data_IF_276205629056
#
_entry.id   IF_276205629056
#
_cell.length_a   1.000
_cell.length_b   1.000
_cell.length_c   1.000
_cell.angle_alpha   90.00
_cell.angle_beta   90.00
_cell.angle_gamma   90.00
#
_symmetry.space_group_name_H-M   'P 1'
#
loop_
_entity.id
_entity.type
_entity.pdbx_description
1 polymer ?
#
# COMPACT_ATOMS: atom_id res chain seq x y z
N UNK A 1 -24.54 22.21 -17.37
CA UNK A 1 -23.71 22.55 -16.19
C UNK A 1 -22.63 21.84 -16.47
N UNK A 2 -21.58 22.36 -16.55
CA UNK A 2 -20.24 21.67 -16.44
C UNK A 2 -19.72 21.41 -15.71
N UNK A 3 -19.60 19.95 -15.62
CA UNK A 3 -19.01 19.18 -14.28
C UNK A 3 -17.70 19.59 -14.07
N UNK A 4 -17.54 20.63 -12.68
CA UNK A 4 -16.52 20.64 -12.35
C UNK A 4 -15.26 19.84 -11.96
N UNK A 5 -14.48 19.32 -12.96
CA UNK A 5 -13.64 18.21 -12.59
C UNK A 5 -12.14 18.21 -11.76
N UNK A 6 -12.06 19.77 -11.09
CA UNK A 6 -10.52 20.24 -10.57
C UNK A 6 -10.76 19.31 -9.11
N UNK A 7 -11.68 19.27 -8.19
CA UNK A 7 -11.56 18.55 -6.98
C UNK A 7 -11.46 17.00 -7.12
N UNK A 8 -11.45 16.11 -8.44
CA UNK A 8 -11.12 15.09 -8.26
C UNK A 8 -9.77 14.94 -9.19
N UNK A 9 -9.34 16.03 -9.71
CA UNK A 9 -7.57 16.38 -9.68
C UNK A 9 -6.64 16.94 -8.70
N UNK A 10 -7.22 17.92 -8.02
CA UNK A 10 -6.67 17.84 -6.57
C UNK A 10 -6.60 16.83 -5.96
N UNK A 11 -7.37 15.73 -5.98
CA UNK A 11 -7.59 14.22 -4.81
C UNK A 11 -6.62 13.46 -5.44
N UNK A 12 -6.67 13.18 -6.45
CA UNK A 12 -5.53 12.48 -7.30
C UNK A 12 -4.18 12.87 -7.14
N UNK A 13 -3.92 14.53 -7.16
CA UNK A 13 -2.92 14.66 -7.11
C UNK A 13 -2.06 14.81 -5.18
N UNK A 14 -3.17 14.94 -4.53
CA UNK A 14 -2.80 15.25 -3.13
C UNK A 14 -2.59 13.31 -2.85
N UNK A 15 -3.47 12.53 -3.18
CA UNK A 15 -3.36 10.81 -2.56
C UNK A 15 -1.41 10.60 -3.32
N UNK A 16 -1.14 11.21 -4.77
CA UNK A 16 -0.33 10.65 -5.35
C UNK A 16 0.77 10.94 -4.77
N UNK A 17 0.71 12.46 -3.93
CA UNK A 17 2.26 13.34 -3.06
C UNK A 17 1.89 12.16 -2.03
N UNK A 18 1.05 12.25 -1.24
CA UNK A 18 1.00 11.14 0.02
C UNK A 18 1.33 9.88 -0.27
N UNK A 19 0.65 9.21 -1.11
CA UNK A 19 1.85 7.96 -1.42
C UNK A 19 3.30 8.07 -1.87
N UNK A 20 3.69 9.30 -2.69
CA UNK A 20 4.92 9.05 -2.75
C UNK A 20 5.63 9.28 -1.34
N UNK A 21 5.59 10.53 -0.78
CA UNK A 21 6.06 10.78 0.71
C UNK A 21 6.15 9.71 1.49
N UNK A 22 4.87 8.84 1.80
CA UNK A 22 4.86 7.66 2.58
C UNK A 22 5.31 6.39 2.14
N UNK A 23 5.07 6.35 1.05
CA UNK A 23 6.32 5.09 0.42
C UNK A 23 7.57 5.04 0.23
N UNK A 24 8.53 6.38 0.46
CA UNK A 24 9.83 6.96 0.26
C UNK A 24 10.14 6.51 1.34
N UNK A 25 9.58 7.47 2.43
CA UNK A 25 9.78 7.37 3.75
C UNK A 25 10.00 6.34 4.77
N UNK A 26 8.68 5.22 4.31
CA UNK A 26 8.51 3.66 4.72
C UNK A 26 9.75 3.16 3.80
N UNK A 27 10.10 3.43 2.80
CA UNK A 27 10.98 2.21 2.00
C UNK A 27 12.83 2.59 2.94
N UNK A 28 12.96 4.28 2.84
CA UNK A 28 14.31 4.58 3.15
C UNK A 28 14.67 4.42 4.75
N UNK A 29 13.33 5.16 5.66
CA UNK A 29 13.73 5.40 6.81
C UNK A 29 13.86 4.25 7.84
N UNK A 30 13.54 3.42 7.17
CA UNK A 30 13.65 1.92 8.26
C UNK A 30 14.22 0.47 7.39
N UNK A 31 15.11 1.19 6.40
CA UNK A 31 15.72 -0.24 5.71
C UNK A 31 16.67 -1.11 6.57
N UNK A 32 16.79 -1.59 7.73
CA UNK A 32 17.59 -2.21 7.98
C UNK A 32 16.91 -3.93 8.20
N UNK A 33 15.75 -3.80 7.89
CA UNK A 33 14.64 -4.67 7.63
C UNK A 33 14.59 -5.26 6.38
N UNK A 34 14.31 -6.67 6.02
CA UNK A 34 14.93 -7.34 4.77
C UNK A 34 13.34 -6.94 3.90
N UNK A 35 12.27 -6.81 4.44
CA UNK A 35 10.93 -6.43 4.22
C UNK A 35 10.37 -5.10 3.78
N UNK A 36 11.04 -4.24 4.80
CA UNK A 36 11.18 -2.61 4.30
C UNK A 36 11.74 -2.05 3.10
N UNK A 37 13.02 -3.45 2.59
CA UNK A 37 13.73 -2.93 1.39
C UNK A 37 12.55 -3.39 0.20
N UNK A 38 11.63 -4.37 -0.04
CA UNK A 38 11.46 -5.02 -0.47
C UNK A 38 9.89 -4.01 -1.26
N UNK A 39 9.48 -3.75 0.44
CA UNK A 39 8.50 -2.46 0.81
C UNK A 39 8.31 -1.33 -0.10
N UNK A 40 9.74 -1.01 -0.26
CA UNK A 40 10.29 0.22 -0.81
C UNK A 40 10.18 0.21 -2.17
N UNK A 41 11.02 -0.80 -2.75
CA UNK A 41 10.49 -1.03 -3.92
C UNK A 41 9.45 -1.25 -5.31
N UNK A 42 8.45 -1.90 -4.18
CA UNK A 42 6.78 -2.40 -4.53
C UNK A 42 6.41 -0.79 -4.85
N UNK A 43 6.73 0.14 -3.23
CA UNK A 43 5.72 1.31 -3.40
C UNK A 43 6.32 2.31 -4.14
N UNK A 44 7.88 2.29 -4.56
CA UNK A 44 8.27 2.66 -5.34
C UNK A 44 7.92 3.00 -6.94
N UNK A 45 7.84 1.33 -7.10
CA UNK A 45 7.27 0.76 -8.31
C UNK A 45 5.82 1.25 -8.60
N UNK A 46 5.03 1.20 -7.80
CA UNK A 46 4.02 1.81 -7.60
C UNK A 46 3.34 3.08 -7.54
N UNK A 47 4.29 4.38 -7.68
CA UNK A 47 4.53 5.42 -7.33
C UNK A 47 4.39 6.30 -8.83
N UNK A 48 5.76 5.00 -9.75
CA UNK A 48 6.48 5.93 -10.63
C UNK A 48 4.51 4.97 -11.99
N UNK A 49 3.71 3.98 -11.44
CA UNK A 49 2.65 3.44 -12.05
C UNK A 49 1.64 5.10 -11.73
N UNK A 50 1.36 4.92 -10.66
CA UNK A 50 0.42 6.68 -10.39
C UNK A 50 1.35 7.76 -11.00
N UNK A 51 1.91 7.99 -10.95
CA UNK A 51 2.88 9.33 -11.93
C UNK A 51 2.59 8.84 -13.37
N UNK A 52 2.60 8.27 -13.96
CA UNK A 52 2.89 7.88 -14.92
C UNK A 52 0.83 7.61 -15.80
N UNK A 53 0.13 7.02 -14.38
CA UNK A 53 -1.52 7.90 -14.71
C UNK A 53 -1.61 9.11 -14.57
N UNK A 54 -0.85 9.88 -13.82
CA UNK A 54 -1.79 10.83 -13.45
C UNK A 54 -1.23 11.79 -14.43
N UNK A 55 -0.26 11.57 -15.20
CA UNK A 55 0.77 11.79 -16.22
C UNK A 55 -0.48 12.08 -17.87
N UNK A 56 -0.98 10.54 -17.80
CA UNK A 56 -2.38 10.39 -18.59
C UNK A 56 -3.11 11.72 -18.20
N UNK A 57 -3.60 11.45 -17.14
CA UNK A 57 -5.14 11.59 -16.93
C UNK A 57 -4.74 13.43 -17.20
N UNK A 58 -3.79 14.28 -17.04
CA UNK A 58 -3.84 15.54 -17.33
C UNK A 58 -3.53 15.58 -18.71
N UNK A 59 -3.23 14.76 -19.32
CA UNK A 59 -2.74 14.64 -20.79
C UNK A 59 -4.17 14.80 -21.57
N UNK A 60 -5.21 13.58 -21.11
CA UNK A 60 -6.23 13.70 -21.77
C UNK A 60 -7.54 14.34 -21.05
N UNK A 61 -6.84 15.49 -19.98
CA UNK A 61 -7.73 16.25 -19.45
C UNK A 61 -8.73 17.89 -20.28
N UNK A 62 -7.73 17.95 -21.54
CA UNK A 62 -7.78 19.21 -22.27
C UNK A 62 -9.28 18.86 -23.11
N UNK A 63 -9.13 17.67 -23.39
CA UNK A 63 -10.31 17.13 -24.54
C UNK A 63 -11.76 16.85 -24.18
N UNK A 64 -12.59 17.61 -23.10
CA UNK A 64 -13.43 16.74 -22.29
C UNK A 64 -15.06 16.31 -23.32
N UNK A 65 -14.72 16.64 -24.47
CA UNK A 65 -15.76 16.49 -25.03
C UNK A 65 -15.27 15.21 -26.45
N UNK A 66 -14.63 14.53 -26.38
CA UNK A 66 -13.93 13.86 -27.23
C UNK A 66 -14.83 12.13 -26.78
N UNK A 67 -15.08 11.55 -27.70
CA UNK A 67 -15.72 10.30 -27.54
C UNK A 67 -14.57 9.34 -26.79
N UNK A 68 -13.63 9.71 -27.03
CA UNK A 68 -12.41 8.54 -26.50
C UNK A 68 -12.34 7.84 -25.07
N UNK A 69 -12.39 6.99 -24.80
CA UNK A 69 -12.48 6.50 -23.51
C UNK A 69 -12.18 6.62 -21.90
N UNK A 70 -10.29 7.09 -22.83
CA UNK A 70 -9.48 7.94 -21.94
C UNK A 70 -9.44 9.81 -21.71
N UNK A 71 -10.86 10.50 -21.97
CA UNK A 71 -10.70 11.33 -21.85
C UNK A 71 -12.78 11.49 -21.13
N UNK A 72 -12.91 10.34 -20.82
CA UNK A 72 -14.16 10.11 -19.69
C UNK A 72 -14.11 10.49 -18.25
N UNK A 73 -14.57 11.43 -17.65
CA UNK A 73 -14.46 11.68 -16.48
C UNK A 73 -14.55 10.19 -15.72
N UNK A 74 -15.57 8.95 -16.25
CA UNK A 74 -16.04 8.18 -15.54
C UNK A 74 -14.41 6.76 -15.63
N UNK A 75 -13.71 6.98 -16.89
CA UNK A 75 -12.96 6.09 -16.92
C UNK A 75 -11.56 6.37 -15.88
N UNK A 76 -11.73 7.98 -16.13
CA UNK A 76 -10.72 8.35 -14.70
C UNK A 76 -11.19 8.20 -13.11
N UNK A 77 -11.99 8.16 -13.15
CA UNK A 77 -12.83 7.59 -11.58
C UNK A 77 -12.37 6.02 -11.35
N UNK A 78 -13.17 5.19 -12.54
CA UNK A 78 -12.61 3.99 -12.29
C UNK A 78 -11.25 3.25 -12.30
N UNK A 79 -10.28 4.17 -12.70
CA UNK A 79 -9.01 3.75 -12.71
C UNK A 79 -8.31 4.40 -11.01
N UNK A 80 -8.96 5.59 -10.46
CA UNK A 80 -8.97 5.75 -9.14
C UNK A 80 -8.81 4.80 -8.17
N UNK A 81 -10.71 4.19 -8.41
CA UNK A 81 -11.01 2.96 -7.69
C UNK A 81 -10.19 2.08 -7.41
N UNK A 82 -9.57 1.62 -8.93
CA UNK A 82 -8.77 0.53 -9.07
C UNK A 82 -7.39 0.43 -8.43
N UNK A 83 -6.70 1.93 -8.64
CA UNK A 83 -5.80 1.83 -8.31
C UNK A 83 -5.79 2.21 -6.54
N UNK A 84 -6.41 2.92 -5.37
CA UNK A 84 -6.86 2.72 -4.28
C UNK A 84 -6.94 1.69 -3.51
N UNK A 85 -7.80 0.38 -4.52
CA UNK A 85 -8.08 -0.27 -3.93
C UNK A 85 -6.87 -1.42 -4.07
N UNK A 86 -6.17 -1.44 -4.94
CA UNK A 86 -4.81 -2.51 -5.29
C UNK A 86 -3.80 -1.82 -3.74
N UNK A 87 -3.89 -0.46 -3.43
CA UNK A 87 -2.98 0.29 -2.57
C UNK A 87 -3.82 0.27 -1.21
N UNK A 88 -4.89 -0.48 -1.29
CA UNK A 88 -5.34 -1.02 0.20
C UNK A 88 -5.14 -2.52 0.37
N UNK A 89 -5.73 -3.35 -0.71
CA UNK A 89 -4.85 -4.46 -0.26
C UNK A 89 -3.82 -5.06 -0.21
N UNK A 90 -2.91 -4.12 -1.10
CA UNK A 90 -1.44 -3.96 -0.19
C UNK A 90 -1.19 -3.81 1.26
N UNK A 91 -1.37 -2.77 1.41
CA UNK A 91 -1.06 -2.17 2.89
C UNK A 91 -1.88 -3.45 3.84
N UNK A 92 -3.33 -4.15 3.67
CA UNK A 92 -3.72 -4.91 4.50
C UNK A 92 -2.69 -6.12 4.27
N UNK A 93 -2.52 -6.70 3.29
CA UNK A 93 -1.50 -7.76 2.98
C UNK A 93 -0.42 -7.97 3.77
N UNK A 94 0.38 -6.82 3.95
CA UNK A 94 1.61 -6.45 4.94
C UNK A 94 1.00 -6.52 6.59
N UNK A 95 0.06 -5.86 6.89
CA UNK A 95 -0.43 -5.91 8.21
C UNK A 95 -0.38 -7.27 8.99
N UNK A 96 -1.11 -8.18 7.64
CA UNK A 96 -1.51 -9.27 8.31
C UNK A 96 -0.36 -10.06 8.34
N UNK A 97 0.58 -10.17 7.36
CA UNK A 97 1.75 -10.80 7.05
C UNK A 97 2.64 -10.54 8.60
N UNK A 98 2.55 -9.47 9.19
CA UNK A 98 3.16 -8.95 10.05
C UNK A 98 2.73 -9.66 11.50
N UNK A 99 1.52 -9.84 11.74
CA UNK A 99 0.43 -10.09 13.02
C UNK A 99 0.40 -11.63 12.64
N UNK A 100 0.58 -12.16 11.63
CA UNK A 100 0.83 -13.79 10.93
C UNK A 100 2.25 -13.90 12.24
N UNK A 101 2.95 -13.25 11.54
CA UNK A 101 4.58 -13.81 11.88
C UNK A 101 5.31 -13.68 13.63
N UNK A 102 4.09 -12.38 14.07
CA UNK A 102 4.53 -11.88 15.52
C UNK A 102 3.80 -13.13 16.17
N UNK A 103 2.71 -13.50 15.78
CA UNK A 103 1.92 -14.62 16.56
C UNK A 103 2.75 -15.90 16.15
N UNK A 104 3.25 -16.44 15.39
CA UNK A 104 3.49 -17.57 15.44
C UNK A 104 5.29 -17.98 16.11
N UNK A 105 5.98 -16.24 16.40
CA UNK A 105 7.09 -16.21 17.29
C UNK A 105 6.41 -16.45 18.69
N UNK A 106 5.58 -15.85 19.06
CA UNK A 106 5.09 -15.69 20.54
C UNK A 106 4.95 -17.42 20.70
N UNK A 107 4.13 -17.93 19.88
CA UNK A 107 3.64 -19.85 20.34
C UNK A 107 4.74 -20.72 20.47
N UNK A 108 5.72 -20.02 19.81
CA UNK A 108 7.15 -21.29 19.92
C UNK A 108 7.87 -20.28 21.21
N UNK A 109 7.67 -19.74 21.85
CA UNK A 109 8.15 -19.01 22.95
C UNK A 109 7.41 -19.78 24.23
N UNK A 110 5.91 -19.61 24.01
CA UNK A 110 5.33 -20.19 24.82
C UNK A 110 5.05 -22.02 25.42
N UNK A 111 5.60 -22.71 23.97
CA UNK A 111 6.09 -23.45 24.33
C UNK A 111 6.92 -24.19 24.32
N UNK A 112 8.02 -23.45 24.69
CA UNK A 112 9.29 -23.41 24.79
C UNK A 112 9.05 -23.27 26.52
N UNK A 113 8.36 -22.27 27.18
CA UNK A 113 8.31 -22.29 28.59
C UNK A 113 7.23 -23.17 29.20
N UNK A 114 6.89 -23.94 28.62
CA UNK A 114 5.48 -24.68 28.73
C UNK A 114 6.42 -26.37 29.11
N UNK A 115 7.46 -26.83 28.18
CA UNK A 115 8.09 -27.76 28.17
C UNK A 115 9.40 -27.65 29.71
N UNK A 116 9.92 -26.18 29.49
CA UNK A 116 10.65 -26.08 30.89
C UNK A 116 10.04 -26.30 32.17
N UNK A 117 8.76 -25.48 31.89
CA UNK A 117 8.05 -25.62 33.44
C UNK A 117 7.84 -27.49 33.64
N UNK A 118 7.59 -28.23 32.83
CA UNK A 118 7.39 -29.64 32.59
C UNK A 118 8.92 -30.73 33.23
N UNK A 119 9.73 -30.15 32.74
CA UNK A 119 10.97 -30.10 33.21
C UNK A 119 11.87 -29.95 34.25
N UNK A 120 11.59 -28.56 35.08
CA UNK A 120 11.55 -28.42 36.28
C UNK A 120 10.93 -29.25 37.51
N UNK A 121 9.49 -29.31 37.14
CA UNK A 121 8.39 -30.24 37.48
C UNK A 121 9.10 -31.73 38.27
N UNK A 122 9.73 -32.28 37.04
CA UNK A 122 10.11 -33.35 37.48
C UNK A 122 11.09 -33.98 37.70
N UNK A 123 12.28 -32.86 37.88
CA UNK A 123 13.72 -32.92 38.60
C UNK A 123 13.26 -32.08 40.40
N UNK A 124 12.08 -31.77 40.80
CA UNK A 124 11.51 -31.09 41.94
C UNK A 124 11.36 -32.86 42.64
N UNK A 125 10.77 -34.06 42.23
CA UNK A 125 10.33 -34.94 42.82
C UNK A 125 11.48 -35.88 42.81
#
# INVERSE_FOLDING_TARGET
MGLKRTPFYSLALFTAVLQTVFGTLAGFVNGNSPFLWIFGKLAGGLSIATWIWLAILFRYNHRPLSSHPLCRSLAHFISLTVLGTVWLAFTASIIVYRSARSSGAGLAVNVAQADRKDYDADVAY
#
